data_IF_658610584659
#
_entry.id   IF_658610584659
#
_cell.length_a   1.000
_cell.length_b   1.000
_cell.length_c   1.000
_cell.angle_alpha   90.00
_cell.angle_beta   90.00
_cell.angle_gamma   90.00
#
_symmetry.space_group_name_H-M   'P 1'
#
loop_
_entity.id
_entity.type
_entity.pdbx_description
1 polymer ?
#
# COMPACT_ATOMS: atom_id res chain seq x y z
N UNK A 1 18.76 29.08 13.22
CA UNK A 1 19.57 27.81 12.87
C UNK A 1 19.00 26.40 13.04
N UNK A 2 19.17 25.55 14.18
CA UNK A 2 18.66 24.47 14.72
C UNK A 2 17.23 23.97 14.21
N UNK A 3 16.07 25.04 14.56
CA UNK A 3 14.68 24.86 13.73
C UNK A 3 15.00 24.55 12.36
N UNK A 4 15.50 25.33 11.74
CA UNK A 4 15.28 25.47 10.30
C UNK A 4 16.07 23.82 9.84
N UNK A 5 17.45 23.39 10.31
CA UNK A 5 17.70 21.98 10.28
C UNK A 5 16.90 20.50 10.73
N UNK A 6 15.92 20.72 11.20
CA UNK A 6 15.14 19.80 11.72
C UNK A 6 14.15 19.86 10.62
N UNK A 7 14.02 21.22 10.18
CA UNK A 7 12.42 21.14 9.07
C UNK A 7 12.84 20.47 8.43
N UNK A 8 13.87 20.39 7.23
CA UNK A 8 14.62 20.38 6.46
C UNK A 8 14.89 18.88 6.29
N UNK A 9 15.55 18.14 7.44
CA UNK A 9 15.55 16.45 8.03
C UNK A 9 14.20 15.46 7.46
N UNK A 10 13.67 16.46 8.64
CA UNK A 10 11.86 15.65 8.32
C UNK A 10 11.37 15.78 6.97
N UNK A 11 11.34 16.84 6.30
CA UNK A 11 11.23 16.64 4.79
C UNK A 11 11.54 15.49 4.06
N UNK A 12 13.20 15.27 3.65
CA UNK A 12 13.91 14.71 3.39
C UNK A 12 13.48 13.21 3.51
N UNK A 13 13.62 12.82 5.14
CA UNK A 13 12.66 11.95 5.51
C UNK A 13 11.53 11.39 5.15
N UNK A 14 10.40 12.23 5.22
CA UNK A 14 9.22 11.57 4.42
C UNK A 14 9.68 11.25 2.83
N UNK A 15 10.46 12.36 1.92
CA UNK A 15 10.48 12.21 0.84
C UNK A 15 10.91 10.90 0.48
N UNK A 16 11.86 10.63 1.36
CA UNK A 16 12.33 8.79 1.53
C UNK A 16 11.55 7.44 1.29
N UNK A 17 10.65 8.30 2.52
CA UNK A 17 9.27 7.40 3.05
C UNK A 17 8.21 7.09 1.91
N UNK A 18 7.99 8.79 1.12
CA UNK A 18 7.37 8.49 -0.02
C UNK A 18 7.61 8.06 -0.96
N UNK A 19 9.08 7.91 -1.57
CA UNK A 19 9.58 7.38 -2.31
C UNK A 19 9.17 5.75 -2.26
N UNK A 20 10.16 5.18 -1.22
CA UNK A 20 9.69 3.85 -0.92
C UNK A 20 8.16 3.74 -0.48
N UNK A 21 7.37 3.98 -0.65
CA UNK A 21 5.65 3.70 -0.29
C UNK A 21 4.83 3.88 -1.73
N UNK A 22 6.17 4.38 -2.76
CA UNK A 22 5.57 5.12 -4.17
C UNK A 22 5.76 4.78 -5.15
N UNK A 23 7.19 3.67 -5.47
CA UNK A 23 8.13 3.48 -6.21
C UNK A 23 7.48 1.74 -6.80
N UNK A 24 6.93 1.22 -5.92
CA UNK A 24 6.68 -0.21 -5.99
C UNK A 24 8.70 -1.38 -6.15
N UNK A 25 8.21 -1.69 -7.67
CA UNK A 25 9.35 -2.96 -7.45
C UNK A 25 10.09 -2.19 -8.31
N UNK A 26 10.29 -1.06 -8.40
CA UNK A 26 11.18 -0.69 -9.69
C UNK A 26 12.96 -0.37 -9.38
N UNK A 27 13.52 0.14 -10.17
CA UNK A 27 14.68 0.54 -9.98
C UNK A 27 15.21 0.65 -8.19
N UNK A 28 14.30 1.30 -8.03
CA UNK A 28 14.40 1.43 -6.09
C UNK A 28 13.70 -0.09 -5.44
N UNK A 29 13.79 -1.44 -5.59
CA UNK A 29 13.00 -2.47 -4.72
C UNK A 29 14.22 -2.89 -4.17
N UNK A 30 15.53 -2.58 -4.50
CA UNK A 30 17.04 -3.62 -4.45
C UNK A 30 17.28 -2.77 -3.09
N UNK A 31 17.21 -1.21 -3.10
CA UNK A 31 17.12 -0.12 -2.18
C UNK A 31 16.33 0.15 -1.38
N UNK A 32 15.00 -0.05 -1.52
CA UNK A 32 13.93 -0.06 -0.05
C UNK A 32 14.21 -0.31 0.83
N UNK A 33 14.81 -1.16 1.04
CA UNK A 33 15.07 -1.56 2.71
C UNK A 33 16.36 -0.33 2.52
N UNK A 34 17.74 -0.15 2.32
CA UNK A 34 19.01 0.68 2.39
C UNK A 34 18.14 1.91 2.43
N UNK A 35 17.25 2.81 1.69
CA UNK A 35 16.42 3.45 1.72
C UNK A 35 15.72 3.94 3.62
N UNK A 36 15.02 2.94 3.24
CA UNK A 36 14.88 2.59 5.41
C UNK A 36 15.48 3.34 6.22
N UNK A 37 16.25 2.47 5.91
CA UNK A 37 17.85 2.72 6.67
C UNK A 37 18.02 4.55 7.07
N UNK A 38 18.36 4.75 5.98
CA UNK A 38 18.54 6.10 5.98
C UNK A 38 17.93 6.77 6.34
N UNK A 39 16.56 6.80 6.27
CA UNK A 39 15.20 7.51 6.77
C UNK A 39 15.48 7.05 8.19
N UNK A 40 15.43 6.04 9.10
CA UNK A 40 15.70 5.93 10.24
C UNK A 40 16.95 6.68 10.85
N UNK A 41 17.67 6.61 9.88
CA UNK A 41 19.19 7.08 10.78
C UNK A 41 18.54 8.72 11.00
N UNK A 42 18.14 9.61 9.65
CA UNK A 42 17.99 11.01 10.07
C UNK A 42 16.81 11.20 11.27
N UNK A 43 15.61 9.30 11.49
CA UNK A 43 14.72 9.55 12.44
C UNK A 43 15.59 9.99 13.66
N UNK A 44 16.81 9.27 14.22
CA UNK A 44 17.50 9.64 15.16
C UNK A 44 17.95 10.36 15.34
N UNK A 45 18.57 11.04 14.53
CA UNK A 45 19.39 12.32 14.36
C UNK A 45 18.30 13.86 14.53
N UNK A 46 16.62 13.18 13.92
CA UNK A 46 15.95 14.40 14.56
C UNK A 46 15.61 14.59 15.67
N UNK A 47 15.19 12.99 16.46
CA UNK A 47 14.83 13.09 17.63
C UNK A 47 16.44 13.52 18.58
N UNK A 48 17.31 13.15 18.34
CA UNK A 48 18.86 13.63 18.85
C UNK A 48 18.66 15.51 19.01
N UNK A 49 18.51 16.26 18.01
CA UNK A 49 18.31 17.65 18.27
C UNK A 49 17.02 18.60 18.53
N UNK A 50 15.99 17.50 18.33
CA UNK A 50 14.62 18.00 18.73
C UNK A 50 15.21 17.44 20.41
N UNK A 51 15.63 16.54 21.39
CA UNK A 51 15.56 16.14 22.63
C UNK A 51 14.23 16.46 23.40
N UNK A 52 13.03 15.54 22.73
CA UNK A 52 11.96 15.46 22.69
C UNK A 52 11.71 14.46 21.88
N UNK A 53 10.83 13.32 22.66
CA UNK A 53 10.19 12.25 22.06
C UNK A 53 8.96 12.94 22.67
N UNK A 54 7.76 12.27 21.45
CA UNK A 54 6.18 12.48 21.55
C UNK A 54 5.68 11.09 22.18
N UNK A 55 4.89 11.65 23.43
CA UNK A 55 4.35 10.41 23.95
C UNK A 55 3.82 9.56 23.63
N UNK A 56 4.18 8.02 23.93
CA UNK A 56 3.38 6.91 23.10
C UNK A 56 1.79 7.00 23.69
N UNK A 57 0.76 6.88 23.07
CA UNK A 57 -0.62 7.13 23.49
C UNK A 57 -1.26 6.08 22.74
N UNK A 58 -2.45 6.22 22.86
CA UNK A 58 -3.45 5.35 21.63
C UNK A 58 -3.43 4.27 20.87
N UNK A 59 -2.91 4.72 19.46
CA UNK A 59 -2.63 3.70 18.60
C UNK A 59 -0.97 3.31 18.44
N UNK A 60 -0.51 4.07 19.13
CA UNK A 60 0.84 3.82 18.69
C UNK A 60 1.51 2.64 19.94
N UNK A 61 0.61 2.76 21.16
CA UNK A 61 0.79 1.48 22.05
C UNK A 61 0.88 0.45 21.55
N UNK A 62 -0.47 0.57 20.39
CA UNK A 62 -0.95 -1.13 19.97
C UNK A 62 0.00 -1.36 18.57
N UNK A 63 0.64 -0.34 18.33
CA UNK A 63 1.90 -0.48 17.16
C UNK A 63 3.03 -0.93 17.69
N UNK A 64 3.37 -0.37 19.02
CA UNK A 64 4.50 -0.67 19.89
C UNK A 64 4.51 -2.24 20.37
N UNK A 65 3.35 -2.63 20.51
CA UNK A 65 3.31 -4.32 21.19
C UNK A 65 3.41 -5.09 19.65
N UNK A 66 3.18 -4.88 19.29
CA UNK A 66 3.05 -5.40 17.64
C UNK A 66 4.66 -5.65 17.10
N UNK A 67 5.65 -4.42 17.07
CA UNK A 67 6.85 -4.08 17.21
C UNK A 67 7.84 -5.49 18.09
N UNK A 68 7.28 -5.08 19.51
CA UNK A 68 7.67 -5.94 20.22
C UNK A 68 7.64 -7.37 20.18
N UNK A 69 6.41 -7.46 19.76
CA UNK A 69 6.37 -8.82 19.51
C UNK A 69 7.27 -9.74 18.17
N UNK A 70 6.80 -8.80 16.72
CA UNK A 70 7.61 -9.63 15.88
C UNK A 70 9.59 -9.40 16.12
N UNK A 71 9.74 -8.48 17.28
CA UNK A 71 11.29 -8.17 18.03
C UNK A 71 11.29 -9.41 18.61
N UNK A 72 10.45 -9.93 19.28
CA UNK A 72 10.93 -11.28 20.36
C UNK A 72 10.88 -12.35 19.44
N UNK A 73 9.95 -12.54 18.16
CA UNK A 73 9.49 -13.93 17.41
C UNK A 73 10.84 -13.74 16.29
N UNK A 74 11.64 -13.11 16.66
CA UNK A 74 13.19 -13.12 15.90
C UNK A 74 14.19 -14.29 16.72
N UNK A 75 14.13 -15.04 18.13
CA UNK A 75 14.25 -15.92 18.64
C UNK A 75 13.42 -17.10 18.62
N UNK A 76 12.52 -17.75 17.88
CA UNK A 76 11.84 -18.52 17.74
C UNK A 76 11.08 -18.57 16.38
N UNK A 77 11.78 -17.91 15.36
CA UNK A 77 11.40 -17.87 13.59
C UNK A 77 12.44 -18.91 13.08
N UNK A 78 11.49 -19.41 12.14
CA UNK A 78 12.44 -20.55 11.60
C UNK A 78 13.43 -19.99 10.39
N UNK A 79 13.48 -18.84 10.16
CA UNK A 79 14.02 -17.54 9.64
C UNK A 79 14.16 -16.17 10.44
N UNK A 80 14.98 -16.37 10.96
CA UNK A 80 15.16 -15.50 11.93
C UNK A 80 15.82 -13.98 11.34
N UNK A 81 16.21 -14.03 9.69
CA UNK A 81 16.93 -12.97 9.20
C UNK A 81 15.63 -12.45 8.25
N UNK A 82 14.60 -13.21 7.83
CA UNK A 82 13.63 -12.56 7.30
C UNK A 82 12.80 -11.37 8.37
N UNK A 83 12.48 -12.33 9.17
CA UNK A 83 11.87 -11.92 11.06
C UNK A 83 12.40 -10.37 11.18
N UNK A 84 14.23 -10.16 11.00
CA UNK A 84 14.58 -9.22 11.27
C UNK A 84 14.67 -8.80 10.51
N UNK A 85 14.56 -8.62 9.16
CA UNK A 85 14.37 -7.69 8.05
C UNK A 85 12.89 -6.64 7.97
N UNK A 86 12.26 -7.55 8.60
CA UNK A 86 10.49 -6.97 8.65
C UNK A 86 11.17 -6.34 10.16
N UNK A 87 11.76 -6.59 11.20
CA UNK A 87 11.59 -6.11 12.73
C UNK A 87 12.01 -4.56 12.65
N UNK A 88 13.20 -4.63 11.65
CA UNK A 88 14.00 -2.92 10.88
C UNK A 88 12.91 -2.23 10.48
N UNK A 89 11.87 -2.46 9.99
CA UNK A 89 10.63 -2.01 9.30
C UNK A 89 9.50 -1.39 9.56
N UNK A 90 9.52 -2.14 11.13
CA UNK A 90 8.65 -1.98 12.23
C UNK A 90 9.22 -0.82 12.70
N UNK A 91 10.48 -0.85 13.39
CA UNK A 91 11.07 0.30 14.02
C UNK A 91 11.64 1.33 13.01
N UNK A 92 11.56 0.95 11.81
CA UNK A 92 11.25 2.61 11.21
C UNK A 92 10.48 3.53 11.03
N UNK A 93 9.44 3.04 11.37
CA UNK A 93 7.61 3.40 11.49
C UNK A 93 7.52 4.09 13.10
N UNK A 94 8.97 2.79 13.78
CA UNK A 94 8.28 3.18 15.64
C UNK A 94 8.80 4.77 15.44
N UNK A 95 9.68 5.55 15.03
CA UNK A 95 10.74 6.25 14.93
C UNK A 95 9.88 7.58 14.22
N UNK A 96 8.97 7.72 13.16
CA UNK A 96 7.92 8.05 13.07
C UNK A 96 6.92 8.56 14.06
N UNK A 97 6.40 7.38 14.63
CA UNK A 97 5.73 7.49 15.93
C UNK A 97 6.43 8.66 16.69
N UNK A 98 7.31 8.23 17.44
CA UNK A 98 7.63 9.28 18.19
C UNK A 98 8.51 10.39 18.17
N UNK A 99 8.79 10.84 16.71
CA UNK A 99 9.34 11.99 16.11
C UNK A 99 7.96 12.85 16.11
N UNK A 100 6.69 12.35 16.01
CA UNK A 100 5.21 12.62 16.26
C UNK A 100 5.38 14.48 15.31
N UNK A 101 5.06 13.67 13.40
CA UNK A 101 4.85 14.57 12.99
C UNK A 101 3.80 15.53 13.31
N UNK A 102 3.95 16.81 12.98
CA UNK A 102 3.13 17.83 12.50
C UNK A 102 1.90 18.07 11.22
N UNK A 103 0.91 18.85 11.25
CA UNK A 103 0.45 18.95 10.38
C UNK A 103 0.52 18.80 8.74
N UNK A 104 1.53 20.26 8.83
CA UNK A 104 2.25 20.30 7.65
C UNK A 104 3.04 19.39 6.96
N UNK A 105 3.60 18.83 7.66
CA UNK A 105 4.49 17.39 7.40
C UNK A 105 3.31 16.12 6.77
N UNK A 106 2.08 15.77 7.66
CA UNK A 106 1.75 14.51 7.11
C UNK A 106 0.97 15.41 5.61
N UNK A 107 0.88 16.89 5.44
CA UNK A 107 -0.11 17.47 4.15
C UNK A 107 1.04 17.24 3.55
N UNK A 108 2.09 17.43 3.51
CA UNK A 108 3.81 17.66 2.43
C UNK A 108 3.94 15.92 1.68
N UNK A 109 3.84 14.98 3.04
CA UNK A 109 3.79 13.74 2.65
C UNK A 109 2.56 13.15 1.63
N UNK A 110 1.01 13.65 1.85
CA UNK A 110 -0.07 13.15 1.06
C UNK A 110 0.27 14.03 -0.27
N UNK A 111 0.80 14.99 -0.16
CA UNK A 111 0.89 15.86 -2.05
C UNK A 111 2.13 15.12 -2.62
N UNK A 112 3.50 14.51 -2.04
CA UNK A 112 4.42 13.86 -2.23
C UNK A 112 3.75 12.64 -3.10
N UNK A 113 2.94 11.60 -2.42
CA UNK A 113 2.38 10.59 -2.40
C UNK A 113 1.12 10.58 -4.19
N UNK A 114 0.95 11.60 -3.68
CA UNK A 114 -0.41 12.00 -5.08
C UNK A 114 0.92 11.86 -5.83
N UNK A 115 1.67 12.93 -5.91
CA UNK A 115 3.01 13.27 -7.12
C UNK A 115 3.42 12.35 -7.49
N UNK A 116 3.77 11.27 -6.96
CA UNK A 116 4.82 10.06 -7.26
C UNK A 116 3.82 8.81 -8.18
N UNK A 117 1.92 9.03 -7.21
CA UNK A 117 1.06 8.33 -8.05
C UNK A 117 1.24 8.70 -9.72
N UNK A 118 0.57 9.92 -9.61
CA UNK A 118 0.74 10.42 -10.85
C UNK A 118 1.61 10.32 -11.67
N UNK A 119 3.05 10.37 -11.41
CA UNK A 119 4.05 9.66 -12.28
C UNK A 119 3.95 7.92 -13.04
N UNK A 120 3.46 7.47 -11.68
CA UNK A 120 3.26 5.99 -12.20
C UNK A 120 2.25 6.16 -13.14
N UNK A 121 0.93 6.51 -12.65
CA UNK A 121 0.07 6.91 -13.62
C UNK A 121 0.12 6.84 -15.48
N UNK A 122 0.97 8.53 -15.48
CA UNK A 122 1.47 8.60 -16.83
C UNK A 122 2.67 7.43 -17.14
N UNK A 123 2.98 7.18 -17.07
CA UNK A 123 4.06 6.17 -17.33
C UNK A 123 3.70 4.77 -17.86
N UNK A 124 2.47 4.14 -17.10
CA UNK A 124 1.67 3.48 -17.53
C UNK A 124 0.99 4.07 -18.71
N UNK A 125 0.38 4.88 -19.04
CA UNK A 125 -0.03 5.49 -20.41
C UNK A 125 0.72 5.20 -21.44
N UNK A 126 2.08 5.94 -20.90
CA UNK A 126 3.52 5.78 -21.91
C UNK A 126 3.65 4.16 -22.52
N UNK A 127 3.64 3.89 -21.42
CA UNK A 127 4.01 1.87 -21.77
C UNK A 127 3.34 1.31 -22.53
N UNK A 128 1.68 1.75 -22.65
CA UNK A 128 0.84 1.65 -23.61
C UNK A 128 1.15 1.71 -25.07
N UNK A 129 1.34 3.26 -25.43
CA UNK A 129 1.25 3.98 -26.38
C UNK A 129 2.85 3.80 -26.88
N UNK A 130 3.52 3.33 -26.33
CA UNK A 130 5.15 3.33 -26.71
C UNK A 130 5.75 2.04 -26.01
N UNK A 131 5.43 0.66 -25.96
CA UNK A 131 6.05 -0.60 -25.46
C UNK A 131 7.09 -0.51 -25.59
N UNK A 132 7.87 -0.63 -26.68
CA UNK A 132 9.09 -0.71 -26.55
C UNK A 132 10.25 0.16 -26.26
N UNK A 133 9.75 1.35 -25.55
CA UNK A 133 10.00 3.02 -24.67
C UNK A 133 10.78 1.51 -23.39
N UNK A 134 9.53 0.95 -22.97
CA UNK A 134 9.95 0.43 -21.66
C UNK A 134 10.81 -1.23 -22.08
N UNK A 135 10.99 -1.72 -22.77
CA UNK A 135 11.56 -3.19 -23.09
C UNK A 135 13.09 -2.97 -23.32
N UNK A 136 13.29 -1.39 -24.40
CA UNK A 136 14.34 -1.04 -24.59
C UNK A 136 15.34 -0.59 -24.24
N UNK A 137 14.32 1.14 -23.77
CA UNK A 137 15.13 2.48 -23.07
C UNK A 137 15.18 2.42 -21.81
N UNK A 138 13.56 2.15 -21.19
CA UNK A 138 13.56 1.91 -19.73
C UNK A 138 13.97 0.80 -18.79
N UNK A 139 14.36 -0.36 -19.73
CA UNK A 139 14.31 -1.79 -18.86
C UNK A 139 15.07 -1.46 -17.69
N UNK A 140 15.79 -0.61 -17.61
CA UNK A 140 17.11 -0.74 -16.37
C UNK A 140 16.36 -0.43 -15.54
N UNK A 141 15.17 0.65 -15.63
CA UNK A 141 14.09 1.29 -14.45
C UNK A 141 13.44 -0.03 -13.78
N UNK A 142 12.92 -1.01 -15.20
CA UNK A 142 12.16 -1.73 -14.84
C UNK A 142 12.66 -3.14 -14.06
N UNK A 143 13.69 -3.30 -14.60
CA UNK A 143 14.88 -4.87 -14.32
C UNK A 143 16.48 -3.87 -13.75
N UNK A 144 16.22 -3.56 -12.08
CA UNK A 144 17.38 -2.91 -11.68
C UNK A 144 18.79 -3.76 -11.54
N UNK A 145 18.23 -5.23 -11.85
CA UNK A 145 19.61 -6.17 -11.93
C UNK A 145 20.47 -6.83 -13.08
N UNK A 146 19.51 -6.29 -14.23
CA UNK A 146 19.81 -6.73 -14.87
C UNK A 146 19.43 -7.89 -15.62
N UNK A 147 18.54 -8.16 -14.84
CA UNK A 147 17.57 -9.77 -14.65
C UNK A 147 16.95 -10.09 -15.91
N UNK A 148 17.26 -10.46 -16.75
CA UNK A 148 16.78 -11.01 -17.98
C UNK A 148 15.39 -11.63 -17.96
N UNK A 149 15.11 -12.44 -16.71
CA UNK A 149 13.83 -13.26 -16.36
C UNK A 149 12.64 -12.47 -16.32
N UNK A 150 13.32 -10.81 -15.27
CA UNK A 150 11.75 -10.00 -15.22
C UNK A 150 11.98 -9.08 -16.70
N UNK A 151 12.86 -8.82 -17.46
CA UNK A 151 12.50 -8.47 -19.18
C UNK A 151 11.65 -8.88 -19.47
N UNK A 152 11.75 -10.56 -19.64
CA UNK A 152 10.96 -11.51 -20.41
C UNK A 152 9.59 -11.49 -19.78
N UNK A 153 9.78 -11.22 -18.35
CA UNK A 153 8.35 -10.86 -17.62
C UNK A 153 7.48 -9.65 -18.34
N UNK A 154 8.31 -8.60 -17.89
CA UNK A 154 7.64 -7.62 -18.68
C UNK A 154 6.73 -7.80 -19.96
N UNK A 155 8.05 -7.77 -20.71
CA UNK A 155 7.36 -8.05 -22.14
C UNK A 155 6.19 -9.50 -22.46
N UNK A 156 6.19 -10.52 -21.64
CA UNK A 156 5.02 -11.73 -21.73
C UNK A 156 3.46 -10.71 -21.03
N UNK A 157 3.59 -9.77 -20.04
CA UNK A 157 2.87 -8.98 -19.32
C UNK A 157 2.20 -8.30 -20.65
N UNK A 158 2.95 -6.93 -21.25
CA UNK A 158 2.96 -6.11 -22.20
C UNK A 158 1.90 -7.34 -23.11
N UNK A 159 2.22 -8.43 -23.52
CA UNK A 159 2.01 -9.18 -24.77
C UNK A 159 0.58 -9.76 -24.27
N UNK A 160 0.22 -9.73 -23.11
CA UNK A 160 -1.08 -10.00 -22.48
C UNK A 160 -1.89 -8.83 -22.38
N UNK A 161 -1.75 -7.50 -22.84
CA UNK A 161 -2.25 -6.47 -22.06
C UNK A 161 -2.33 -5.88 -20.93
N UNK A 162 -0.79 -6.40 -19.71
CA UNK A 162 -1.05 -6.03 -18.68
C UNK A 162 0.05 -5.25 -18.12
N UNK A 163 -0.52 -3.71 -17.70
CA UNK A 163 0.97 -2.63 -17.91
C UNK A 163 1.00 -2.52 -16.04
N UNK A 164 2.34 -1.76 -16.17
CA UNK A 164 3.02 -1.44 -14.80
C UNK A 164 3.80 -0.13 -14.66
N UNK A 165 3.81 0.02 -15.65
CA UNK A 165 4.54 1.57 -15.93
C UNK A 165 6.12 1.75 -15.39
N UNK A 166 6.58 2.75 -14.82
CA UNK A 166 7.67 2.27 -13.59
C UNK A 166 7.45 1.66 -12.59
N UNK A 167 6.51 1.14 -11.88
CA UNK A 167 6.52 0.48 -11.00
C UNK A 167 6.58 -1.04 -10.99
N UNK A 168 6.66 -1.34 -12.02
CA UNK A 168 7.27 -2.38 -12.78
C UNK A 168 6.92 -4.08 -11.94
N UNK A 169 5.88 -4.16 -11.20
CA UNK A 169 5.17 -4.94 -11.40
C UNK A 169 3.30 -4.32 -10.96
N UNK A 170 2.53 -5.08 -11.07
CA UNK A 170 1.08 -4.62 -11.52
C UNK A 170 0.20 -4.44 -10.02
N UNK A 171 0.79 -5.03 -8.99
CA UNK A 171 0.41 -4.78 -7.59
C UNK A 171 0.43 -4.16 -6.81
N UNK A 172 2.00 -3.42 -6.84
CA UNK A 172 2.22 -2.03 -6.82
C UNK A 172 1.75 -0.73 -7.23
N UNK A 173 1.78 -1.24 -9.19
CA UNK A 173 1.27 0.06 -9.91
C UNK A 173 0.00 0.24 -9.26
N UNK A 174 -1.14 -0.49 -9.20
CA UNK A 174 -2.53 -0.58 -8.59
C UNK A 174 -2.33 -0.07 -7.35
N UNK A 175 -1.75 -0.68 -6.17
CA UNK A 175 -1.72 0.06 -5.31
C UNK A 175 -1.30 1.42 -4.59
N UNK A 176 -0.14 1.87 -5.45
CA UNK A 176 0.26 2.93 -5.48
C UNK A 176 -0.74 4.03 -6.05
N UNK A 177 -1.55 3.79 -7.33
CA UNK A 177 -3.09 4.65 -7.87
C UNK A 177 -3.80 4.57 -6.62
N UNK A 178 -4.46 3.39 -6.05
CA UNK A 178 -5.20 3.44 -5.03
C UNK A 178 -4.59 4.77 -3.85
N UNK A 179 -3.35 4.93 -4.03
CA UNK A 179 -2.94 5.83 -2.77
C UNK A 179 -3.05 6.84 -3.14
N UNK A 180 -2.82 7.46 -4.77
CA UNK A 180 -2.86 8.31 -5.31
C UNK A 180 -4.85 8.67 -5.14
N UNK A 181 -5.53 7.82 -5.38
CA UNK A 181 -6.80 7.77 -5.41
C UNK A 181 -7.33 8.36 -3.65
N UNK A 182 -6.96 7.38 -2.73
CA UNK A 182 -6.86 7.96 -1.19
C UNK A 182 -6.70 9.91 -0.74
N UNK A 183 -5.48 10.13 -2.02
CA UNK A 183 -5.24 12.06 -1.68
C UNK A 183 -6.09 12.40 -2.10
N UNK A 184 -6.99 12.25 -3.37
CA UNK A 184 -7.46 12.78 -4.28
C UNK A 184 -9.48 12.82 -3.11
N UNK A 185 -9.65 11.77 -2.61
CA UNK A 185 -10.67 11.62 -1.97
C UNK A 185 -10.48 11.99 -0.61
N UNK A 186 -10.10 12.30 -0.13
CA UNK A 186 -9.22 13.34 1.18
C UNK A 186 -9.59 14.34 0.90
N UNK A 187 -9.23 14.81 -0.35
CA UNK A 187 -9.51 16.52 -0.74
C UNK A 187 -11.16 16.34 -0.84
N UNK A 188 -11.61 15.38 -1.77
CA UNK A 188 -12.77 15.56 -2.29
C UNK A 188 -13.81 15.32 -1.21
N UNK A 189 -13.68 14.47 -0.05
CA UNK A 189 -14.97 14.67 1.43
C UNK A 189 -14.84 15.72 2.00
N UNK A 190 -13.69 16.53 1.91
CA UNK A 190 -13.28 17.85 2.56
C UNK A 190 -13.67 18.78 2.29
N UNK A 191 -13.23 19.38 1.21
CA UNK A 191 -13.55 20.51 -0.19
C UNK A 191 -14.73 20.53 -0.27
N UNK A 192 -15.78 21.72 -0.42
CA UNK A 192 -16.92 22.00 -1.25
C UNK A 192 -16.76 21.65 -2.35
N UNK A 193 -15.67 22.49 -3.07
CA UNK A 193 -15.46 22.11 -4.70
C UNK A 193 -13.81 21.72 -4.96
N UNK A 194 -13.73 20.66 -5.09
CA UNK A 194 -12.76 19.77 -5.47
C UNK A 194 -12.31 20.59 -6.87
N UNK A 195 -10.44 20.50 -6.83
CA UNK A 195 -9.97 21.11 -7.96
C UNK A 195 -10.40 20.68 -9.90
N UNK A 196 -10.61 21.06 -10.25
CA UNK A 196 -10.93 19.96 -11.98
C UNK A 196 -9.75 19.24 -11.80
N UNK A 197 -8.34 19.85 -12.26
CA UNK A 197 -7.24 18.62 -12.09
C UNK A 197 -7.32 17.25 -11.49
N UNK A 198 -8.12 17.25 -10.65
CA UNK A 198 -7.91 16.33 -9.53
C UNK A 198 -9.10 15.25 -10.03
N UNK A 199 -10.22 15.41 -10.31
CA UNK A 199 -10.55 14.51 -11.82
C UNK A 199 -9.79 13.88 -12.39
N UNK A 200 -9.17 14.90 -13.59
CA UNK A 200 -8.30 14.50 -14.39
C UNK A 200 -7.39 13.28 -13.93
N UNK A 201 -7.14 13.51 -12.11
CA UNK A 201 -5.72 12.43 -12.28
C UNK A 201 -6.95 11.40 -11.76
N UNK A 202 -7.89 11.62 -10.83
CA UNK A 202 -8.55 10.51 -10.36
C UNK A 202 -8.94 9.40 -11.27
N UNK A 203 -9.13 10.46 -12.67
CA UNK A 203 -9.85 9.38 -13.85
C UNK A 203 -8.56 8.47 -14.48
N UNK A 204 -7.43 9.22 -14.84
CA UNK A 204 -6.05 8.84 -14.73
C UNK A 204 -5.51 7.39 -14.38
N UNK A 205 -6.10 7.23 -12.69
CA UNK A 205 -5.34 6.26 -11.58
C UNK A 205 -6.68 4.98 -12.24
N UNK A 206 -7.81 5.12 -12.48
CA UNK A 206 -8.65 4.51 -12.46
C UNK A 206 -8.35 3.58 -13.68
N UNK A 207 -8.01 4.25 -14.79
CA UNK A 207 -7.99 3.74 -15.98
C UNK A 207 -6.37 3.05 -15.82
N UNK A 208 -5.37 3.73 -15.38
CA UNK A 208 -4.23 2.83 -14.83
C UNK A 208 -4.22 1.48 -14.27
N UNK A 209 -5.22 1.66 -13.05
CA UNK A 209 -5.50 0.15 -12.41
C UNK A 209 -6.06 -0.38 -13.17
N UNK A 210 -6.91 0.06 -14.22
CA UNK A 210 -7.61 -1.15 -15.13
C UNK A 210 -6.86 -1.69 -15.68
N UNK A 211 -5.74 -1.11 -16.90
CA UNK A 211 -4.50 -1.40 -17.31
C UNK A 211 -4.08 -2.52 -16.85
N UNK A 212 -3.77 -2.27 -15.17
CA UNK A 212 -2.73 -3.46 -14.40
C UNK A 212 -3.18 -4.80 -14.48
N UNK A 213 -4.72 -4.80 -14.85
CA UNK A 213 -5.66 -5.86 -14.47
C UNK A 213 -5.77 -6.51 -13.47
N UNK A 214 -5.51 -5.81 -12.41
CA UNK A 214 -5.49 -5.91 -11.29
C UNK A 214 -7.08 -5.56 -10.32
N UNK A 215 -8.08 -6.83 -10.70
CA UNK A 215 -9.61 -6.80 -10.43
C UNK A 215 -9.47 -6.34 -9.14
N UNK A 216 -9.69 -6.92 -7.94
CA UNK A 216 -9.74 -6.90 -6.41
C UNK A 216 -9.29 -5.13 -5.98
N UNK A 217 -7.99 -4.60 -6.93
CA UNK A 217 -7.40 -3.21 -6.38
C UNK A 217 -8.19 -2.50 -7.99
N UNK A 218 -8.87 -2.80 -8.17
CA UNK A 218 -9.89 -1.42 -9.13
C UNK A 218 -11.35 -1.80 -8.53
N UNK A 219 -11.65 -2.77 -8.07
CA UNK A 219 -12.83 -2.58 -6.82
C UNK A 219 -12.85 -2.06 -5.36
N UNK A 220 -11.91 -1.80 -5.11
CA UNK A 220 -11.54 -1.51 -3.67
C UNK A 220 -11.66 -0.01 -3.35
N UNK A 221 -11.47 0.90 -4.31
CA UNK A 221 -11.57 1.86 -4.46
C UNK A 221 -13.32 2.79 -4.77
N UNK A 222 -13.61 1.74 -5.34
CA UNK A 222 -14.71 1.92 -5.48
C UNK A 222 -16.11 1.48 -4.64
N UNK A 223 -15.53 0.67 -3.71
CA UNK A 223 -16.04 0.09 -2.30
C UNK A 223 -16.14 1.12 -1.27
N UNK A 224 -14.76 1.83 -1.24
CA UNK A 224 -14.41 2.83 -0.27
C UNK A 224 -15.05 3.94 -0.60
N UNK A 225 -14.99 4.77 -1.56
CA UNK A 225 -15.99 6.23 -1.88
C UNK A 225 -17.52 5.68 -1.90
N UNK A 226 -17.98 4.51 -1.91
CA UNK A 226 -19.45 4.42 -1.68
C UNK A 226 -19.20 4.66 -0.24
N UNK A 227 -18.75 3.41 0.41
CA UNK A 227 -18.69 3.90 2.04
C UNK A 227 -18.44 4.95 2.37
N UNK A 228 -17.89 5.56 2.14
CA UNK A 228 -17.81 7.29 2.34
C UNK A 228 -18.45 8.14 1.86
N UNK A 229 -19.00 7.90 0.64
CA UNK A 229 -20.17 8.38 0.32
C UNK A 229 -21.75 8.22 0.94
N UNK A 230 -21.75 7.51 1.80
CA UNK A 230 -22.86 6.91 2.58
C UNK A 230 -22.97 7.53 3.98
N UNK A 231 -21.81 7.19 4.53
CA UNK A 231 -21.26 7.78 6.09
C UNK A 231 -20.78 8.66 6.34
N UNK A 232 -20.78 9.47 5.34
CA UNK A 232 -19.94 11.24 5.05
C UNK A 232 -21.43 12.37 4.93
N UNK A 233 -21.67 13.41 5.53
CA UNK A 233 -23.14 13.82 4.79
C UNK A 233 -22.40 14.86 3.97
N UNK A 234 -22.63 14.54 2.87
CA UNK A 234 -22.01 15.04 1.66
C UNK A 234 -23.64 15.21 1.01
N UNK A 235 -23.91 16.74 0.19
CA UNK A 235 -25.41 16.57 -0.72
C UNK A 235 -25.21 15.82 -1.92
N UNK A 236 -26.13 15.80 -2.31
CA UNK A 236 -26.26 14.94 -3.38
C UNK A 236 -25.87 13.47 -3.79
N UNK A 237 -25.68 13.29 -2.56
CA UNK A 237 -24.74 11.32 -2.77
C UNK A 237 -25.37 10.60 -3.81
N UNK A 238 -26.66 10.48 -4.12
CA UNK A 238 -27.12 9.38 -5.13
C UNK A 238 -27.26 9.73 -6.45
N UNK A 239 -26.99 11.03 -6.23
CA UNK A 239 -26.70 11.96 -7.94
C UNK A 239 -24.57 11.54 -8.23
N UNK A 240 -24.61 11.70 -7.16
CA UNK A 240 -23.17 11.55 -7.32
C UNK A 240 -22.68 10.37 -7.48
N UNK A 241 -22.84 8.90 -7.32
CA UNK A 241 -22.79 7.67 -7.35
C UNK A 241 -23.24 7.72 -8.60
N UNK A 242 -24.99 7.46 -8.88
CA UNK A 242 -25.28 7.29 -10.28
C UNK A 242 -24.22 7.93 -11.29
N UNK A 243 -24.26 9.06 -11.26
CA UNK A 243 -23.51 10.30 -12.34
C UNK A 243 -21.62 9.78 -12.45
N UNK A 244 -21.16 8.97 -11.08
CA UNK A 244 -19.86 8.38 -11.47
C UNK A 244 -19.96 6.94 -11.65
N UNK A 245 -20.69 6.20 -11.72
CA UNK A 245 -21.40 4.94 -12.64
C UNK A 245 -21.20 5.06 -14.21
N UNK A 246 -22.54 6.36 -14.19
CA UNK A 246 -22.51 6.24 -15.87
C UNK A 246 -21.46 6.99 -16.57
N UNK A 247 -20.80 7.42 -15.77
CA UNK A 247 -19.57 8.36 -16.36
C UNK A 247 -18.38 7.49 -17.25
N UNK A 248 -18.07 6.52 -15.27
CA UNK A 248 -17.34 5.41 -15.39
C UNK A 248 -17.43 4.62 -16.33
N UNK A 249 -18.87 3.90 -16.66
CA UNK A 249 -19.20 3.09 -18.03
C UNK A 249 -19.45 4.08 -19.59
N UNK A 250 -19.68 4.50 -19.50
CA UNK A 250 -19.18 5.19 -20.86
C UNK A 250 -17.63 5.77 -21.41
N UNK A 251 -16.61 6.00 -19.90
CA UNK A 251 -15.32 6.85 -20.27
C UNK A 251 -14.58 5.18 -20.86
N UNK A 252 -15.55 3.93 -20.09
CA UNK A 252 -15.10 2.61 -20.60
C UNK A 252 -15.11 2.41 -21.97
N UNK A 253 -15.85 2.23 -21.84
CA UNK A 253 -17.09 1.88 -23.50
C UNK A 253 -16.33 2.60 -24.52
N UNK A 254 -16.20 4.20 -24.39
CA UNK A 254 -14.88 4.95 -25.43
C UNK A 254 -13.96 4.42 -25.16
N UNK A 255 -13.59 4.58 -24.31
CA UNK A 255 -11.51 4.20 -24.07
C UNK A 255 -11.48 2.09 -24.89
N UNK A 256 -12.45 1.28 -24.14
CA UNK A 256 -12.46 0.53 -24.93
C UNK A 256 -12.53 -0.10 -26.55
N UNK A 257 -13.12 1.04 -27.15
CA UNK A 257 -13.05 1.24 -28.59
C UNK A 257 -11.81 1.91 -29.21
N UNK A 258 -11.66 2.88 -28.39
CA UNK A 258 -10.17 3.73 -28.87
C UNK A 258 -8.48 3.23 -28.47
N UNK A 259 -8.68 2.07 -27.76
CA UNK A 259 -7.45 1.35 -27.07
C UNK A 259 -7.95 0.08 -27.31
N UNK A 260 -7.26 -0.66 -28.62
CA UNK A 260 -7.42 -2.20 -28.37
C UNK A 260 -6.97 -3.01 -27.76
N UNK A 261 -6.08 -2.44 -26.49
CA UNK A 261 -5.39 -3.22 -25.31
C UNK A 261 -6.66 -3.24 -23.89
N UNK A 262 -7.09 -1.98 -24.49
CA UNK A 262 -8.64 -1.95 -23.03
C UNK A 262 -9.55 -3.34 -23.59
N UNK A 263 -9.76 -3.22 -24.32
CA UNK A 263 -10.95 -4.12 -25.28
C UNK A 263 -10.23 -5.86 -24.95
N UNK A 264 -9.27 -6.21 -24.94
CA UNK A 264 -8.22 -7.19 -24.55
C UNK A 264 -8.22 -7.31 -23.05
N UNK A 265 -7.81 -6.55 -22.42
CA UNK A 265 -8.32 -6.46 -20.79
C UNK A 265 -9.58 -6.64 -20.17
N UNK A 266 -10.47 -6.06 -21.08
CA UNK A 266 -11.67 -6.14 -20.70
C UNK A 266 -12.33 -7.91 -21.10
N UNK A 267 -12.33 -8.47 -22.31
CA UNK A 267 -12.53 -9.82 -22.28
C UNK A 267 -11.69 -10.81 -21.48
N UNK A 268 -10.72 -10.69 -20.93
CA UNK A 268 -9.81 -11.26 -19.93
C UNK A 268 -10.59 -11.15 -18.18
N UNK A 269 -11.26 -9.85 -18.36
CA UNK A 269 -12.46 -9.59 -16.93
C UNK A 269 -13.78 -10.68 -17.46
N UNK A 270 -14.42 -10.80 -18.13
CA UNK A 270 -14.92 -11.68 -18.27
C UNK A 270 -15.13 -13.19 -18.98
N UNK A 271 -13.93 -13.31 -19.39
CA UNK A 271 -13.72 -14.81 -19.30
C UNK A 271 -13.30 -15.32 -18.29
N UNK A 272 -14.49 -15.95 -17.58
CA UNK A 272 -14.45 -17.14 -16.61
C UNK A 272 -13.37 -18.27 -17.09
N UNK A 273 -11.87 -17.78 -16.15
CA UNK A 273 -11.30 -18.73 -16.20
C UNK A 273 -11.44 -19.97 -14.89
N UNK A 274 -11.75 -21.35 -15.10
CA UNK A 274 -12.09 -22.03 -14.42
C UNK A 274 -11.56 -22.33 -12.82
N UNK A 275 -10.08 -21.45 -13.20
CA UNK A 275 -8.90 -21.61 -11.82
C UNK A 275 -9.51 -20.08 -11.38
N UNK A 276 -10.15 -20.00 -10.72
CA UNK A 276 -10.85 -18.81 -9.87
C UNK A 276 -9.51 -18.62 -8.78
N UNK A 277 -8.89 -19.44 -8.18
CA UNK A 277 -8.32 -19.49 -6.93
C UNK A 277 -6.90 -19.66 -7.63
N UNK A 278 -6.37 -19.91 -8.80
CA UNK A 278 -5.01 -20.33 -9.02
C UNK A 278 -3.58 -20.57 -8.49
N UNK A 279 -4.97 -22.21 -7.82
CA UNK A 279 -3.66 -22.53 -6.96
C UNK A 279 -3.41 -22.07 -5.45
N UNK A 280 -4.49 -20.99 -5.21
CA UNK A 280 -4.39 -19.84 -3.87
C UNK A 280 -4.89 -21.00 -2.69
N UNK A 281 -5.96 -21.98 -3.23
CA UNK A 281 -6.15 -22.74 -1.95
C UNK A 281 -4.63 -23.62 -1.83
N UNK A 282 -4.07 -24.27 -2.37
CA UNK A 282 -2.79 -25.14 -1.35
C UNK A 282 -2.35 -24.07 -0.80
N UNK A 283 -2.05 -22.76 -1.09
CA UNK A 283 -1.21 -21.75 -0.02
C UNK A 283 -1.64 -21.65 1.10
N UNK A 284 -3.30 -21.64 1.12
CA UNK A 284 -3.72 -21.32 2.52
C UNK A 284 -4.10 -22.25 2.86
N UNK A 285 -4.04 -23.63 2.47
CA UNK A 285 -4.16 -25.29 3.24
C UNK A 285 -2.80 -25.57 3.91
N UNK A 286 -1.36 -24.58 3.25
CA UNK A 286 -0.61 -24.83 3.73
C UNK A 286 -0.42 -23.82 5.12
N UNK A 287 -0.79 -23.06 4.79
CA UNK A 287 -0.97 -21.86 5.55
C UNK A 287 -1.66 -22.56 6.85
N UNK A 288 -2.53 -23.05 7.24
CA UNK A 288 -3.55 -23.71 7.84
C UNK A 288 -2.60 -25.16 8.89
N UNK A 289 -2.23 -25.43 7.35
CA UNK A 289 -1.04 -27.24 8.57
C UNK A 289 0.09 -26.14 8.88
N UNK A 290 1.11 -25.23 8.84
CA UNK A 290 1.92 -24.72 9.76
C UNK A 290 0.84 -24.17 11.01
N UNK A 291 0.02 -23.21 10.75
CA UNK A 291 -0.84 -22.88 12.09
C UNK A 291 -1.10 -24.03 13.06
N UNK A 292 -1.88 -24.92 12.53
CA UNK A 292 -1.81 -26.52 13.33
C UNK A 292 -0.71 -27.15 13.54
N UNK A 293 0.27 -26.55 13.46
CA UNK A 293 1.66 -27.25 13.75
C UNK A 293 2.47 -26.10 14.88
N UNK A 294 2.24 -24.63 14.50
CA UNK A 294 2.87 -23.94 15.47
C UNK A 294 1.86 -22.48 15.78
N UNK A 295 0.35 -23.19 16.65
CA UNK A 295 -0.31 -22.85 16.62
C UNK A 295 -0.43 -21.53 18.09
N UNK A 296 0.52 -21.43 18.77
CA UNK A 296 0.92 -20.04 19.45
C UNK A 296 1.67 -18.84 18.94
N UNK A 297 2.50 -19.60 18.34
CA UNK A 297 3.65 -18.27 18.02
C UNK A 297 4.12 -18.48 16.79
N UNK A 298 3.37 -18.95 15.82
CA UNK A 298 3.76 -19.39 14.55
C UNK A 298 5.07 -19.53 13.96
N UNK A 299 5.37 -19.62 12.76
CA UNK A 299 7.04 -20.01 12.17
C UNK A 299 7.78 -18.61 12.21
N UNK A 300 7.77 -17.69 12.51
CA UNK A 300 8.32 -16.15 12.34
C UNK A 300 7.68 -15.45 11.34
N UNK A 301 7.75 -14.17 11.73
CA UNK A 301 7.14 -12.99 10.62
C UNK A 301 7.89 -12.93 9.52
N UNK A 302 7.36 -12.74 8.41
CA UNK A 302 8.79 -13.28 6.83
C UNK A 302 9.05 -14.68 6.52
N UNK A 303 8.42 -15.74 7.48
CA UNK A 303 9.14 -17.06 7.31
C UNK A 303 8.25 -17.81 6.20
N UNK A 304 7.27 -17.83 6.27
CA UNK A 304 5.79 -18.26 5.07
C UNK A 304 6.65 -18.26 3.84
N UNK A 305 6.76 -17.53 3.03
CA UNK A 305 7.22 -17.28 1.70
C UNK A 305 8.70 -18.24 1.37
N UNK A 306 9.80 -18.50 2.60
CA UNK A 306 10.82 -19.03 2.72
C UNK A 306 10.20 -21.06 2.80
N UNK A 307 9.81 -21.14 3.42
CA UNK A 307 8.71 -22.32 3.97
C UNK A 307 8.18 -23.20 3.23
N UNK A 308 7.34 -21.97 2.13
CA UNK A 308 6.53 -22.84 1.18
C UNK A 308 7.10 -22.87 -0.15
N UNK A 309 8.59 -22.06 -0.45
CA UNK A 309 9.18 -22.33 -1.67
C UNK A 309 10.08 -23.43 -0.96
N UNK A 310 10.34 -23.94 -0.23
CA UNK A 310 10.80 -25.38 0.23
C UNK A 310 9.86 -26.97 0.34
N UNK A 311 9.03 -26.28 0.06
CA UNK A 311 7.91 -27.23 0.08
C UNK A 311 7.68 -27.31 -1.55
N UNK A 312 8.40 -26.89 -2.30
CA UNK A 312 7.72 -27.39 -3.81
C UNK A 312 6.93 -26.24 -3.89
N UNK A 313 5.88 -25.65 -3.02
CA UNK A 313 4.64 -25.00 -3.63
C UNK A 313 4.63 -23.82 -4.78
N UNK A 314 4.17 -24.06 -5.90
CA UNK A 314 4.19 -23.34 -6.86
C UNK A 314 2.78 -22.85 -7.25
N UNK A 315 2.65 -21.32 -7.47
CA UNK A 315 1.28 -21.04 -8.53
C UNK A 315 1.92 -21.57 -9.42
N UNK A 316 0.56 -21.87 -10.13
CA UNK A 316 -0.21 -22.77 -11.03
C UNK A 316 0.76 -22.63 -12.73
N UNK A 317 1.95 -22.00 -12.50
CA UNK A 317 2.51 -21.29 -13.90
C UNK A 317 3.62 -22.52 -13.47
N UNK A 318 4.07 -23.25 -12.94
CA UNK A 318 4.96 -24.60 -12.67
C UNK A 318 6.24 -24.08 -11.82
N UNK A 319 6.60 -22.30 -11.91
CA UNK A 319 8.19 -21.97 -11.43
C UNK A 319 7.99 -22.02 -9.83
N UNK A 320 9.20 -22.48 -9.29
CA UNK A 320 8.63 -22.50 -7.57
C UNK A 320 9.69 -20.96 -7.31
N UNK A 321 8.71 -20.03 -7.36
CA UNK A 321 8.94 -18.27 -7.09
C UNK A 321 8.31 -18.36 -5.14
N UNK A 322 9.46 -17.91 -4.33
CA UNK A 322 8.64 -17.46 -3.29
C UNK A 322 7.95 -17.14 -3.33
N UNK A 323 6.91 -17.83 -2.95
CA UNK A 323 5.38 -17.35 -3.32
C UNK A 323 4.74 -17.01 -1.81
N UNK A 324 4.24 -16.05 -1.28
CA UNK A 324 3.38 -15.31 -0.21
C UNK A 324 1.92 -16.38 -0.68
N UNK A 325 1.23 -16.58 0.81
CA UNK A 325 -0.11 -17.25 1.20
C UNK A 325 -1.17 -16.05 -0.47
N UNK A 326 -1.00 -14.91 -0.40
CA UNK A 326 -1.88 -13.84 -0.80
C UNK A 326 -3.16 -14.13 -0.15
N UNK A 327 -2.65 -13.97 0.79
CA UNK A 327 -4.33 -13.63 1.84
C UNK A 327 -3.35 -13.55 3.41
N UNK A 328 -3.23 -12.28 3.54
CA UNK A 328 -2.39 -11.96 5.01
C UNK A 328 -2.92 -12.61 6.15
N UNK A 329 -4.40 -12.80 5.78
CA UNK A 329 -4.93 -13.15 7.11
C UNK A 329 -4.42 -14.72 7.13
N UNK A 330 -4.63 -15.40 6.34
CA UNK A 330 -4.21 -16.94 6.59
C UNK A 330 -2.48 -17.16 6.94
N UNK A 331 -1.79 -15.80 6.00
CA UNK A 331 -0.57 -15.70 6.17
C UNK A 331 0.22 -15.46 8.02
N UNK A 332 -0.47 -14.36 8.39
CA UNK A 332 -0.81 -14.00 9.82
C UNK A 332 -0.71 -15.18 10.89
N UNK A 333 -1.84 -15.55 10.76
CA UNK A 333 -2.40 -17.42 11.65
C UNK A 333 -0.67 -18.37 11.50
N UNK A 334 -0.50 -18.30 9.99
CA UNK A 334 0.82 -19.28 9.96
C UNK A 334 2.07 -18.42 10.61
N UNK A 335 2.54 -17.32 10.37
CA UNK A 335 3.61 -16.96 10.74
C UNK A 335 3.62 -16.62 11.93
N UNK A 336 2.46 -15.82 12.91
CA UNK A 336 2.99 -15.32 13.99
C UNK A 336 1.77 -16.28 15.12
N UNK A 337 1.02 -17.21 14.59
CA UNK A 337 0.41 -18.31 15.34
C UNK A 337 -1.28 -16.97 16.40
N UNK A 338 -1.99 -17.31 16.98
CA UNK A 338 -2.60 -17.09 17.15
C UNK A 338 -2.59 -15.63 18.46
N UNK A 339 -1.36 -15.59 18.83
CA UNK A 339 -1.10 -14.57 19.60
C UNK A 339 -0.85 -13.25 19.10
N UNK A 340 0.09 -13.37 18.13
CA UNK A 340 0.89 -12.28 17.00
C UNK A 340 -0.61 -12.38 16.37
N UNK A 341 -1.66 -12.62 15.50
CA UNK A 341 -2.76 -13.08 14.84
C UNK A 341 -3.67 -12.09 15.66
N UNK A 342 -4.09 -12.01 17.02
CA UNK A 342 -4.71 -11.19 17.58
C UNK A 342 -4.28 -9.85 17.64
N UNK A 343 -2.65 -9.75 17.98
CA UNK A 343 -2.32 -8.36 18.07
C UNK A 343 -2.43 -7.64 16.68
N UNK A 344 -1.95 -8.34 15.56
CA UNK A 344 -2.37 -7.19 14.64
C UNK A 344 -3.38 -7.46 14.35
N UNK A 345 -4.66 -8.57 14.74
CA UNK A 345 -6.34 -7.89 14.39
C UNK A 345 -6.52 -6.80 15.08
N UNK A 346 -6.28 -6.53 16.61
CA UNK A 346 -6.51 -5.46 17.38
C UNK A 346 -6.33 -3.93 16.69
N UNK A 347 -4.59 -4.20 16.29
CA UNK A 347 -4.15 -3.03 15.57
C UNK A 347 -4.87 -2.88 14.62
N UNK A 348 -5.28 -3.27 13.41
CA UNK A 348 -6.20 -3.01 12.39
C UNK A 348 -7.92 -2.87 12.66
N UNK A 349 -8.03 -3.03 13.63
CA UNK A 349 -9.75 -2.55 14.25
C UNK A 349 -9.30 -1.33 15.05
N UNK A 350 -8.17 -1.43 15.81
CA UNK A 350 -8.57 -0.12 16.92
C UNK A 350 -7.77 0.88 15.69
N UNK A 351 -6.95 1.28 14.62
CA UNK A 351 -6.80 1.85 13.65
C UNK A 351 -7.96 2.35 12.55
N UNK A 352 -8.60 1.66 12.52
CA UNK A 352 -9.62 2.15 11.41
C UNK A 352 -11.11 2.52 12.85
N UNK A 353 -11.28 2.12 13.83
CA UNK A 353 -11.77 3.11 14.56
C UNK A 353 -11.45 4.29 15.33
N UNK A 354 -10.31 4.26 15.75
CA UNK A 354 -9.99 5.68 16.18
C UNK A 354 -9.66 6.59 15.24
N UNK A 355 -9.42 5.94 14.16
CA UNK A 355 -9.36 7.29 12.37
C UNK A 355 -11.13 7.35 12.69
N UNK A 356 -11.67 6.91 12.59
CA UNK A 356 -13.23 7.11 12.65
C UNK A 356 -13.89 7.97 13.57
N UNK A 357 -13.39 7.23 14.67
CA UNK A 357 -13.60 8.54 16.05
C UNK A 357 -13.02 10.50 15.88
N UNK A 358 -12.16 10.11 15.57
CA UNK A 358 -11.32 11.42 15.21
C UNK A 358 -12.03 12.08 13.92
N UNK A 359 -12.18 11.40 12.95
CA UNK A 359 -12.76 12.26 11.87
C UNK A 359 -14.30 12.61 12.21
N UNK A 360 -15.15 12.08 13.63
CA UNK A 360 -16.01 12.75 14.00
C UNK A 360 -16.24 13.43 14.89
N UNK A 361 -15.29 13.21 15.76
CA UNK A 361 -14.76 15.09 16.75
C UNK A 361 -14.06 15.88 16.02
N UNK A 362 -13.39 16.16 14.84
CA UNK A 362 -12.44 16.95 14.37
C UNK A 362 -13.46 17.42 13.40
N UNK A 363 -13.94 18.23 13.47
CA UNK A 363 -14.87 19.31 12.77
C UNK A 363 -13.86 20.72 11.76
N UNK A 364 -12.92 20.65 12.55
CA UNK A 364 -11.79 21.62 11.75
C UNK A 364 -11.66 20.78 10.35
N UNK A 365 -11.49 21.45 9.28
CA UNK A 365 -10.80 21.73 8.08
C UNK A 365 -9.70 21.26 8.15
N UNK A 366 -8.84 21.64 8.50
CA UNK A 366 -7.40 21.00 8.17
C UNK A 366 -6.92 19.67 8.85
N UNK A 367 -7.55 18.86 9.75
CA UNK A 367 -6.90 17.92 10.39
C UNK A 367 -7.70 16.68 9.50
N UNK A 368 -8.48 17.16 8.82
CA UNK A 368 -10.02 15.93 8.21
C UNK A 368 -9.56 15.31 7.05
N UNK A 369 -8.72 16.10 6.09
CA UNK A 369 -8.10 15.27 5.04
C UNK A 369 -7.20 14.47 5.21
N UNK A 370 -6.07 14.84 6.66
CA UNK A 370 -5.07 14.11 7.19
C UNK A 370 -5.75 12.58 7.23
N UNK A 371 -6.68 12.54 8.19
CA UNK A 371 -7.79 11.57 8.88
C UNK A 371 -8.36 10.76 7.72
N UNK A 372 -8.81 11.47 6.77
CA UNK A 372 -9.40 10.74 5.55
C UNK A 372 -8.92 10.29 4.80
N UNK A 373 -7.42 10.22 4.18
CA UNK A 373 -6.05 9.80 3.91
C UNK A 373 -6.27 8.63 4.52
N UNK A 374 -5.59 8.92 5.74
CA UNK A 374 -5.43 7.56 6.58
C UNK A 374 -6.14 6.27 6.82
N UNK A 375 -7.58 6.44 7.07
CA UNK A 375 -8.59 5.97 6.53
C UNK A 375 -8.57 4.85 5.39
N UNK A 376 -8.53 5.96 4.16
CA UNK A 376 -8.89 5.56 3.38
C UNK A 376 -7.40 4.69 2.71
N UNK A 377 -6.02 4.31 3.80
CA UNK A 377 -4.86 3.63 2.82
C UNK A 377 -5.06 2.45 3.95
N UNK A 378 -5.63 2.69 5.17
CA UNK A 378 -5.97 1.47 6.18
C UNK A 378 -7.02 0.22 5.32
N UNK A 379 -8.22 1.19 4.86
CA UNK A 379 -9.14 0.35 4.10
C UNK A 379 -8.59 -0.26 3.29
N UNK A 380 -7.50 0.12 2.20
CA UNK A 380 -7.20 -0.13 0.95
C UNK A 380 -5.81 -1.34 1.36
N UNK A 381 -5.30 -1.40 2.32
CA UNK A 381 -4.40 -2.51 2.97
C UNK A 381 -5.33 -3.78 3.19
N UNK A 382 -6.03 -3.70 4.12
CA UNK A 382 -7.05 -4.86 5.09
C UNK A 382 -7.65 -5.06 3.59
N UNK A 383 -8.51 -4.47 2.65
CA UNK A 383 -9.13 -4.85 2.06
C UNK A 383 -8.39 -6.03 0.77
N UNK A 384 -7.20 -5.50 0.63
CA UNK A 384 -6.10 -5.74 -0.22
C UNK A 384 -5.82 -7.14 0.34
N UNK A 385 -5.46 -6.97 1.70
CA UNK A 385 -5.06 -8.14 2.21
C UNK A 385 -6.16 -9.41 2.27
N UNK A 386 -7.20 -9.16 1.66
CA UNK A 386 -7.76 -10.86 1.31
C UNK A 386 -7.19 -11.40 0.07
N UNK A 387 -6.82 -10.43 -0.62
CA UNK A 387 -5.90 -11.10 -2.00
C UNK A 387 -4.41 -11.26 -2.09
N UNK A 388 -4.05 -10.16 -1.74
CA UNK A 388 -2.64 -9.82 -1.91
C UNK A 388 -1.73 -10.33 -0.52
N UNK A 389 -0.63 -9.58 -0.21
CA UNK A 389 -0.40 -9.84 0.86
C UNK A 389 0.61 -8.15 1.17
N UNK A 390 -0.15 -6.98 1.40
CA UNK A 390 0.74 -5.48 1.48
C UNK A 390 1.35 -6.06 2.42
N UNK A 391 0.84 -5.95 3.90
CA UNK A 391 1.82 -5.67 4.70
C UNK A 391 3.25 -6.59 4.94
N UNK A 392 3.64 -7.49 3.68
CA UNK A 392 4.68 -8.50 3.61
C UNK A 392 5.57 -7.79 2.85
N UNK A 393 5.27 -6.94 1.81
CA UNK A 393 5.84 -6.07 0.86
C UNK A 393 6.48 -4.39 1.97
N UNK A 394 7.21 -3.84 1.55
CA UNK A 394 8.16 -2.97 2.27
C UNK A 394 7.44 -1.98 1.86
N UNK A 395 7.31 -1.51 0.86
CA UNK A 395 6.14 0.13 0.11
C UNK A 395 4.98 -0.43 0.85
N UNK A 396 4.26 -1.02 0.51
CA UNK A 396 2.64 -1.70 1.31
C UNK A 396 2.85 -1.34 3.18
N UNK A 397 3.59 -2.14 3.75
CA UNK A 397 3.81 -2.14 5.30
C UNK A 397 4.15 -0.05 5.96
N UNK A 398 5.38 -0.08 4.89
CA UNK A 398 5.66 1.41 5.31
C UNK A 398 4.19 2.71 5.14
N UNK A 399 3.50 2.41 3.99
CA UNK A 399 2.65 3.40 3.99
C UNK A 399 1.17 2.85 4.61
N UNK A 400 1.22 2.31 4.75
CA UNK A 400 0.00 1.74 6.02
C UNK A 400 0.43 2.21 7.80
N UNK A 401 2.07 1.57 7.73
CA UNK A 401 2.27 2.55 8.76
C UNK A 401 2.07 3.60 9.14
N UNK A 402 2.93 4.35 8.42
CA UNK A 402 2.69 5.66 8.13
C UNK A 402 1.01 6.40 8.29
N UNK A 403 0.21 6.04 8.00
CA UNK A 403 -1.09 6.31 8.01
C UNK A 403 -1.51 5.89 9.29
N UNK A 404 -1.18 4.91 10.38
CA UNK A 404 -1.08 4.91 11.89
C UNK A 404 -0.74 5.85 12.54
N UNK A 405 0.62 6.29 11.64
CA UNK A 405 1.16 7.53 12.58
C UNK A 405 0.29 9.33 12.64
N UNK A 406 -0.29 9.33 10.80
CA UNK A 406 -1.32 10.22 11.00
C UNK A 406 -2.09 10.59 12.50
N UNK A 407 -2.82 9.64 12.62
CA UNK A 407 -3.57 9.37 13.80
C UNK A 407 -3.24 9.88 15.28
N UNK A 408 -2.04 9.59 15.34
CA UNK A 408 -1.31 9.35 16.80
C UNK A 408 -1.70 10.98 17.36
N UNK A 409 -1.13 12.05 16.78
CA UNK A 409 -1.12 13.39 16.95
C UNK A 409 -2.58 14.49 16.73
N UNK A 410 -3.31 13.78 16.39
CA UNK A 410 -4.55 14.63 16.12
C UNK A 410 -5.30 14.83 17.63
N UNK A 411 -4.78 16.05 18.22
CA UNK A 411 -5.13 16.35 19.66
C UNK A 411 -5.88 17.57 19.78
N UNK A 412 -7.24 17.57 19.89
CA UNK A 412 -8.28 18.67 20.25
C UNK A 412 -7.10 20.11 21.24
N UNK A 413 -6.18 21.14 20.42
CA UNK A 413 -5.68 22.13 21.37
C UNK A 413 -7.54 22.23 22.12
N UNK A 414 -6.92 21.66 23.34
CA UNK A 414 -7.89 22.65 24.68
C UNK A 414 -7.58 24.12 24.66
N UNK A 415 -8.89 25.40 23.62
CA UNK A 415 -9.15 26.36 24.13
C UNK A 415 -9.10 26.75 25.17
#
# INVERSE_FOLDING_TARGET
>A
MQKLRTINLTKIMLLLLAVVGCTGQSLFVSYNMTICYVATLLGVIILIIRKKIEKIEGIHIWFLLVTIYIGGSILTSKFSIQTTAYFRLFLCIELVFLIGLKEEYKLYFINLCKGLASIVAISIILEVIIPDLFTEYFWFIATPKHDMGVLATLSKNIARGYYSGFACEKSAAAYIMNIGLACIGAEYFTNEKMKKINYIWAMLYLVGILLTGKRMLLAIPIVIYIIALLSLKKKNKITTILGSIILGIAIFYIASNAIPQLGVTFQRFSMYEDDTLRGRDNLWLYALALFKTYPFLGVGYGAYNKMASMWGLTTGDGIAWSTNAHNIYYQLLAETGIIGTCLFVFLFVIGIVTTIKKIKMFNRNDYKPILLFSLFVQMITLLYGLTGNPIYTVNELIMYGISLTFIAKCTLEKK
#
